data_IF_630766225531
#
_entry.id   IF_630766225531
#
_cell.length_a   1.000
_cell.length_b   1.000
_cell.length_c   1.000
_cell.angle_alpha   90.00
_cell.angle_beta   90.00
_cell.angle_gamma   90.00
#
_symmetry.space_group_name_H-M   'P 1'
#
loop_
_entity.id
_entity.type
_entity.pdbx_description
1 polymer ?
#
# COMPACT_ATOMS: atom_id res chain seq x y z
N UNK A 1 -23.08 -28.83 40.42
CA UNK A 1 -22.26 -27.93 40.45
C UNK A 1 -20.58 -28.60 40.82
N UNK A 2 -20.11 -28.99 39.64
CA UNK A 2 -19.11 -29.82 39.63
C UNK A 2 -18.23 -29.34 38.12
N UNK A 3 -17.22 -29.12 38.33
CA UNK A 3 -16.13 -28.28 37.12
C UNK A 3 -15.94 -27.25 37.20
N UNK A 4 -15.89 -26.45 38.07
CA UNK A 4 -15.08 -24.41 37.42
C UNK A 4 -13.41 -24.91 38.54
N UNK A 5 -12.71 -24.58 37.19
CA UNK A 5 -11.50 -24.85 37.17
C UNK A 5 -11.06 -23.81 38.06
N UNK A 6 -10.26 -23.81 39.39
CA UNK A 6 -9.25 -23.26 40.77
C UNK A 6 -8.75 -21.82 40.19
N UNK A 7 -8.37 -21.23 39.04
CA UNK A 7 -8.10 -20.01 38.53
C UNK A 7 -9.41 -19.39 37.62
N UNK A 8 -10.29 -19.77 38.14
CA UNK A 8 -11.64 -19.09 37.39
C UNK A 8 -11.88 -18.29 38.07
N UNK A 9 -12.34 -19.12 39.13
CA UNK A 9 -12.96 -18.93 40.94
C UNK A 9 -12.09 -17.61 41.52
N UNK A 10 -10.35 -17.87 41.49
CA UNK A 10 -9.88 -17.02 41.86
C UNK A 10 -9.82 -15.58 41.35
N UNK A 11 -10.25 -15.32 39.97
CA UNK A 11 -9.89 -14.67 38.57
C UNK A 11 -11.39 -13.72 39.14
N UNK A 12 -12.57 -14.42 39.10
CA UNK A 12 -14.04 -13.92 39.34
C UNK A 12 -13.99 -13.34 40.70
N UNK A 13 -13.23 -13.66 41.84
CA UNK A 13 -13.38 -13.15 43.71
C UNK A 13 -12.41 -11.84 42.97
N UNK A 14 -11.09 -11.55 42.24
CA UNK A 14 -10.30 -10.68 42.29
C UNK A 14 -11.10 -9.30 41.69
N UNK A 15 -12.07 -9.75 40.52
CA UNK A 15 -12.93 -8.97 39.56
C UNK A 15 -14.10 -8.30 40.81
N UNK A 16 -14.78 -8.98 41.37
CA UNK A 16 -15.69 -8.75 42.25
C UNK A 16 -15.55 -7.74 43.07
N UNK A 17 -13.82 -7.84 43.79
CA UNK A 17 -13.65 -7.46 45.16
C UNK A 17 -12.53 -5.85 44.22
N UNK A 18 -12.37 -5.92 43.20
CA UNK A 18 -11.97 -4.78 42.62
C UNK A 18 -13.22 -3.29 41.91
N UNK A 19 -14.30 -4.60 41.53
CA UNK A 19 -15.66 -3.83 41.55
C UNK A 19 -16.29 -3.08 42.42
N UNK A 20 -16.30 -3.50 44.00
CA UNK A 20 -16.30 -3.30 44.80
C UNK A 20 -15.34 -2.03 45.73
N UNK A 21 -13.93 -2.38 45.49
CA UNK A 21 -13.29 -1.39 45.39
C UNK A 21 -13.25 -0.17 44.91
N UNK A 22 -13.79 -0.12 43.50
CA UNK A 22 -14.11 1.20 42.53
C UNK A 22 -15.54 2.14 42.92
N UNK A 23 -16.30 1.43 43.71
CA UNK A 23 -17.28 2.34 44.20
C UNK A 23 -17.00 2.69 45.29
N UNK A 24 -16.18 2.57 45.99
CA UNK A 24 -15.88 3.23 47.29
C UNK A 24 -14.71 4.07 47.39
N UNK A 25 -15.08 5.46 46.72
CA UNK A 25 -13.94 6.73 46.67
C UNK A 25 -12.81 6.45 47.31
N UNK A 26 -11.57 6.50 47.07
CA UNK A 26 -10.80 6.54 47.52
C UNK A 26 -9.18 6.33 47.32
N UNK A 27 -8.90 5.58 45.90
CA UNK A 27 -7.60 5.13 45.93
C UNK A 27 -6.46 6.44 44.88
N UNK A 28 -5.83 6.78 45.35
CA UNK A 28 -4.94 7.57 45.14
C UNK A 28 -3.78 6.92 44.28
N UNK A 29 -2.85 7.81 43.08
CA UNK A 29 -2.63 7.44 42.12
C UNK A 29 -1.04 6.43 41.89
N UNK A 30 -1.05 5.65 43.02
CA UNK A 30 0.09 4.56 42.99
C UNK A 30 -0.75 2.76 43.25
N UNK A 31 -1.57 2.71 41.91
CA UNK A 31 -1.39 1.49 41.21
C UNK A 31 -0.22 1.04 40.50
N UNK A 32 1.03 0.07 41.19
CA UNK A 32 2.19 -0.55 40.60
C UNK A 32 1.76 -1.06 39.39
N UNK A 33 2.33 -1.19 38.44
CA UNK A 33 2.06 -1.68 36.63
C UNK A 33 1.60 -3.11 36.79
N UNK A 34 2.28 -4.22 37.78
CA UNK A 34 1.48 -5.66 38.09
C UNK A 34 -0.13 -5.21 38.07
N UNK A 35 -0.51 -4.60 39.10
CA UNK A 35 -1.69 -4.94 39.11
C UNK A 35 -2.51 -4.36 37.68
N UNK A 36 -2.35 -2.96 36.97
CA UNK A 36 -2.73 -2.92 35.43
C UNK A 36 -2.68 -3.92 34.89
N UNK A 37 -1.36 -4.70 34.60
CA UNK A 37 -1.00 -5.54 33.72
C UNK A 37 -2.07 -6.98 34.10
N UNK A 38 -2.54 -7.46 35.30
CA UNK A 38 -3.56 -8.23 35.69
C UNK A 38 -5.36 -7.82 35.37
N UNK A 39 -5.32 -6.69 35.20
CA UNK A 39 -6.21 -6.22 35.09
C UNK A 39 -6.68 -6.14 33.24
N UNK A 40 -6.01 -5.87 32.83
CA UNK A 40 -5.80 -5.68 31.07
C UNK A 40 -5.87 -7.03 30.82
N UNK A 41 -5.31 -8.51 31.72
CA UNK A 41 -5.75 -9.94 31.43
C UNK A 41 -6.31 -9.83 31.43
N UNK A 42 -7.69 -10.03 32.74
CA UNK A 42 -9.20 -10.32 32.72
C UNK A 42 -10.04 -9.20 32.02
N UNK A 43 -9.36 -8.34 32.05
CA UNK A 43 -10.40 -7.07 30.51
C UNK A 43 -10.19 -8.09 29.39
N UNK A 44 -9.20 -8.37 28.95
CA UNK A 44 -9.24 -9.39 27.78
C UNK A 44 -9.39 -10.85 27.62
N UNK A 45 -9.33 -11.46 28.88
CA UNK A 45 -9.98 -13.11 29.04
C UNK A 45 -11.59 -12.71 29.03
N UNK A 46 -12.32 -11.49 29.76
CA UNK A 46 -13.64 -11.20 29.70
C UNK A 46 -13.93 -10.95 28.12
N UNK A 47 -13.00 -10.23 27.58
CA UNK A 47 -13.64 -9.72 26.14
C UNK A 47 -13.88 -10.91 24.79
N UNK A 48 -12.61 -11.74 25.46
CA UNK A 48 -12.53 -13.02 24.90
C UNK A 48 -13.16 -14.27 25.23
N UNK A 49 -14.08 -14.11 26.30
CA UNK A 49 -14.88 -15.50 26.51
C UNK A 49 -16.08 -15.89 25.70
N UNK A 50 -16.44 -15.45 24.35
CA UNK A 50 -17.36 -16.22 23.51
C UNK A 50 -16.08 -16.72 22.87
N UNK A 51 -15.45 -16.86 22.73
CA UNK A 51 -13.99 -17.75 21.87
C UNK A 51 -14.48 -19.18 22.31
N UNK A 52 -14.85 -19.56 23.17
CA UNK A 52 -14.82 -21.17 24.04
C UNK A 52 -15.45 -21.65 23.23
N UNK A 53 -15.61 -22.17 21.77
CA UNK A 53 -15.76 -23.08 20.98
C UNK A 53 -15.20 -23.10 19.75
N UNK A 54 -14.95 -22.02 18.94
CA UNK A 54 -14.30 -21.87 17.87
C UNK A 54 -12.44 -22.04 17.79
N UNK A 55 -11.63 -22.76 17.73
CA UNK A 55 -10.71 -23.38 17.82
C UNK A 55 -10.10 -23.84 16.37
N UNK A 56 -10.35 -22.47 15.44
CA UNK A 56 -10.04 -22.55 13.59
C UNK A 56 -8.40 -22.41 13.97
N UNK A 57 -8.12 -23.43 13.06
CA UNK A 57 -6.56 -23.57 13.41
C UNK A 57 -5.98 -23.10 11.50
N UNK A 58 -4.90 -22.52 11.59
CA UNK A 58 -4.31 -21.88 10.32
C UNK A 58 -4.29 -22.60 9.10
N UNK A 59 -4.28 -23.86 9.85
CA UNK A 59 -3.81 -25.38 8.49
C UNK A 59 -4.99 -25.79 7.97
N UNK A 60 -6.22 -25.53 8.75
CA UNK A 60 -7.53 -25.23 8.00
C UNK A 60 -8.01 -24.24 7.48
N UNK A 61 -7.35 -23.00 7.61
CA UNK A 61 -7.78 -21.94 6.59
C UNK A 61 -6.97 -22.13 5.61
N UNK A 62 -5.75 -22.02 5.12
CA UNK A 62 -4.88 -22.57 4.34
C UNK A 62 -5.72 -23.59 3.45
N UNK A 63 -5.86 -24.67 3.60
CA UNK A 63 -6.40 -25.77 3.14
C UNK A 63 -8.25 -25.33 2.32
N UNK A 64 -9.02 -24.78 3.25
CA UNK A 64 -9.88 -23.65 2.70
C UNK A 64 -9.49 -23.20 1.65
N UNK A 65 -8.43 -22.29 1.64
CA UNK A 65 -8.44 -21.34 0.55
C UNK A 65 -8.04 -21.99 -0.76
N UNK A 66 -6.76 -22.87 -0.83
CA UNK A 66 -6.60 -23.85 -1.52
C UNK A 66 -7.09 -24.41 -2.06
N UNK A 67 -8.77 -25.19 -1.51
CA UNK A 67 -9.73 -25.74 -2.40
C UNK A 67 -10.24 -24.83 -2.86
N UNK A 68 -10.64 -23.47 -2.35
CA UNK A 68 -11.69 -22.35 -3.05
C UNK A 68 -10.83 -21.88 -4.75
N UNK A 69 -9.22 -22.05 -4.48
CA UNK A 69 -8.24 -21.24 -5.76
C UNK A 69 -9.02 -22.17 -6.43
N UNK A 70 -8.55 -23.69 -6.30
CA UNK A 70 -8.30 -24.46 -7.57
C UNK A 70 -9.88 -25.53 -7.78
N UNK A 71 -10.75 -24.85 -6.90
CA UNK A 71 -12.43 -25.73 -7.28
C UNK A 71 -12.30 -27.22 -7.43
N UNK A 72 -11.20 -27.69 -6.81
CA UNK A 72 -11.19 -29.04 -6.78
C UNK A 72 -10.06 -29.86 -5.50
N UNK A 73 -10.95 -30.44 -4.84
CA UNK A 73 -10.08 -31.08 -3.66
C UNK A 73 -8.96 -31.90 -3.64
N UNK A 74 -9.02 -32.47 -5.09
CA UNK A 74 -8.00 -33.32 -5.56
C UNK A 74 -6.35 -32.80 -6.05
N UNK A 75 -6.63 -31.39 -6.93
CA UNK A 75 -6.15 -30.69 -7.24
C UNK A 75 -5.31 -29.67 -6.03
N UNK A 76 -6.53 -29.24 -5.00
CA UNK A 76 -5.35 -28.76 -3.83
C UNK A 76 -4.94 -29.46 -2.93
N UNK A 77 -5.73 -31.06 -2.74
CA UNK A 77 -4.61 -31.77 -2.09
C UNK A 77 -2.95 -32.40 -3.02
N UNK A 78 -3.43 -32.32 -4.45
CA UNK A 78 -1.94 -32.40 -5.05
C UNK A 78 -0.70 -31.38 -4.84
N UNK A 79 -1.36 -29.95 -4.92
CA UNK A 79 -0.30 -28.88 -4.83
C UNK A 79 -0.02 -28.43 -3.06
N UNK A 80 -1.00 -29.10 -2.47
CA UNK A 80 -0.27 -29.58 -0.77
C UNK A 80 0.91 -30.05 -0.83
N UNK A 81 0.61 -30.84 -1.18
CA UNK A 81 1.53 -32.39 -1.23
C UNK A 81 0.75 -33.01 0.21
N UNK A 82 -0.78 -33.43 0.17
CA UNK A 82 -1.32 -34.09 1.29
C UNK A 82 -2.37 -34.92 0.07
N UNK A 83 -2.72 -35.72 1.06
CA UNK A 83 -3.83 -36.98 1.13
C UNK A 83 -5.19 -36.19 0.31
N UNK A 84 -6.12 -36.66 -0.58
CA UNK A 84 -7.52 -35.49 -0.57
C UNK A 84 -8.34 -35.93 0.70
N UNK A 85 -8.12 -37.09 0.86
CA UNK A 85 -9.10 -37.41 2.37
C UNK A 85 -8.69 -36.74 3.65
N UNK A 86 -7.20 -36.00 4.02
CA UNK A 86 -6.65 -35.31 4.69
C UNK A 86 -7.43 -33.98 4.82
N UNK A 87 -7.51 -33.66 3.08
CA UNK A 87 -7.97 -31.69 3.31
C UNK A 87 -9.56 -31.80 3.60
N UNK A 88 -10.08 -32.88 2.77
CA UNK A 88 -11.62 -33.28 2.72
C UNK A 88 -11.96 -32.93 4.16
N UNK A 89 -11.56 -33.69 5.28
CA UNK A 89 -11.95 -33.90 6.55
C UNK A 89 -11.03 -32.34 7.17
N UNK A 90 -10.07 -31.84 7.27
CA UNK A 90 -9.78 -30.67 7.89
C UNK A 90 -11.03 -29.42 7.14
N UNK A 91 -11.38 -29.38 5.94
CA UNK A 91 -12.35 -28.54 5.62
C UNK A 91 -14.02 -29.09 6.28
N UNK A 92 -14.55 -30.01 6.43
CA UNK A 92 -15.54 -30.25 7.18
C UNK A 92 -15.09 -30.10 8.28
N UNK A 93 -13.97 -30.57 9.13
CA UNK A 93 -14.19 -30.12 10.85
C UNK A 93 -14.30 -28.24 10.84
N UNK A 94 -13.50 -27.87 9.92
CA UNK A 94 -13.66 -26.22 9.84
C UNK A 94 -15.11 -25.69 9.51
N UNK A 95 -15.98 -26.63 8.89
CA UNK A 95 -17.52 -26.12 8.29
C UNK A 95 -18.14 -26.40 9.84
N UNK A 96 -17.88 -28.22 10.40
CA UNK A 96 -18.31 -28.00 11.84
C UNK A 96 -18.14 -27.08 13.13
N UNK A 97 -16.94 -26.96 13.10
CA UNK A 97 -16.36 -25.41 14.26
C UNK A 97 -17.33 -24.05 13.84
N UNK A 98 -17.50 -24.31 12.42
CA UNK A 98 -18.22 -22.54 12.24
C UNK A 98 -19.83 -22.74 12.62
N UNK A 99 -20.16 -23.52 12.04
CA UNK A 99 -21.97 -24.36 12.16
C UNK A 99 -22.39 -23.77 10.83
N UNK A 100 -21.84 -23.91 9.58
CA UNK A 100 -22.05 -23.69 8.46
C UNK A 100 -21.56 -24.49 7.10
N UNK A 101 -22.29 -24.54 6.24
CA UNK A 101 -21.64 -24.86 5.06
C UNK A 101 -20.22 -23.66 4.34
N UNK A 102 -19.45 -23.85 3.70
CA UNK A 102 -18.21 -23.30 3.33
C UNK A 102 -18.24 -23.62 1.62
N UNK A 103 -18.54 -24.90 1.30
CA UNK A 103 -18.55 -25.19 0.09
C UNK A 103 -20.36 -25.81 -0.91
N UNK A 104 -20.60 -26.05 -1.58
CA UNK A 104 -22.30 -26.44 -1.95
C UNK A 104 -21.51 -27.94 -2.30
N UNK A 105 -22.68 -28.84 -2.00
CA UNK A 105 -21.82 -30.53 -2.10
C UNK A 105 -22.80 -31.01 -3.22
N UNK A 106 -22.82 -30.49 -3.71
CA UNK A 106 -23.47 -31.30 -5.53
C UNK A 106 -23.08 -30.53 -6.75
N UNK A 107 -22.08 -30.23 -6.61
CA UNK A 107 -21.07 -29.66 -7.89
C UNK A 107 -20.46 -30.69 -8.12
N UNK A 108 -20.13 -30.99 -9.44
CA UNK A 108 -18.57 -31.19 -9.86
C UNK A 108 -17.48 -30.53 -9.74
N UNK A 109 -18.04 -29.07 -9.70
CA UNK A 109 -16.90 -28.23 -9.40
C UNK A 109 -16.73 -27.41 -7.91
N UNK A 110 -16.12 -27.27 -7.24
CA UNK A 110 -16.52 -27.22 -5.77
C UNK A 110 -16.65 -25.63 -6.17
N UNK A 111 -17.89 -24.89 -5.72
CA UNK A 111 -18.40 -23.79 -5.67
C UNK A 111 -18.91 -23.44 -4.04
N UNK A 112 -17.75 -21.96 -3.74
CA UNK A 112 -18.06 -21.50 -2.43
C UNK A 112 -19.62 -20.99 -2.32
N UNK A 113 -20.19 -21.04 -0.65
CA UNK A 113 -21.42 -20.64 -0.30
C UNK A 113 -21.09 -19.25 -0.41
N UNK A 114 -22.38 -18.35 0.67
CA UNK A 114 -22.23 -17.36 0.28
C UNK A 114 -21.40 -17.13 1.97
N UNK A 115 -21.29 -17.74 2.85
CA UNK A 115 -20.66 -17.57 4.26
C UNK A 115 -19.14 -18.28 3.36
N UNK A 116 -19.27 -19.58 2.87
CA UNK A 116 -17.35 -19.79 1.94
C UNK A 116 -16.72 -18.04 1.42
N UNK A 117 -18.03 -16.99 0.35
CA UNK A 117 -17.21 -15.72 0.40
C UNK A 117 -16.75 -14.88 1.20
N UNK A 118 -17.54 -14.97 2.17
CA UNK A 118 -17.42 -13.86 3.42
C UNK A 118 -16.07 -14.73 4.11
N UNK A 119 -16.02 -15.59 4.47
CA UNK A 119 -14.91 -16.35 5.09
C UNK A 119 -13.25 -15.97 4.22
N UNK A 120 -13.68 -16.52 3.02
CA UNK A 120 -12.73 -16.21 2.11
C UNK A 120 -11.47 -14.97 1.82
N UNK A 121 -12.83 -14.05 2.20
CA UNK A 121 -12.12 -12.50 2.04
C UNK A 121 -11.37 -12.57 3.70
N UNK A 122 -12.11 -12.84 4.58
CA UNK A 122 -11.61 -12.86 5.61
C UNK A 122 -10.28 -13.95 6.26
N UNK A 123 -10.11 -15.01 5.54
CA UNK A 123 -9.07 -15.91 5.16
C UNK A 123 -7.95 -15.20 4.40
N UNK A 124 -8.10 -14.74 3.37
CA UNK A 124 -6.89 -14.20 3.14
C UNK A 124 -6.14 -13.15 3.52
N UNK A 125 -6.65 -12.15 4.40
CA UNK A 125 -5.89 -11.16 5.27
C UNK A 125 -5.76 -11.97 6.37
N UNK A 126 -6.01 -12.93 7.15
CA UNK A 126 -5.38 -13.64 8.22
C UNK A 126 -4.44 -14.06 7.75
N UNK A 127 -4.21 -15.01 6.92
CA UNK A 127 -3.06 -15.59 6.12
C UNK A 127 -1.92 -14.46 5.60
N UNK A 128 -2.10 -13.90 5.45
CA UNK A 128 -1.36 -12.18 4.83
C UNK A 128 -0.69 -11.87 5.90
N UNK A 129 -0.98 -11.97 6.98
CA UNK A 129 -0.58 -10.99 8.86
C UNK A 129 -0.28 -11.90 9.16
N UNK A 130 -0.67 -13.78 9.13
CA UNK A 130 0.40 -14.92 9.24
C UNK A 130 1.48 -14.75 8.93
N UNK A 131 2.20 -15.05 7.67
CA UNK A 131 3.00 -14.93 6.99
C UNK A 131 4.19 -13.73 7.00
N UNK A 132 3.26 -12.37 7.16
CA UNK A 132 4.23 -11.22 7.65
C UNK A 132 5.00 -11.50 9.14
N UNK A 133 3.90 -12.17 10.15
CA UNK A 133 4.35 -11.94 11.51
C UNK A 133 5.21 -13.65 11.20
N UNK A 134 5.18 -14.56 10.69
CA UNK A 134 6.49 -15.46 10.61
C UNK A 134 7.73 -14.94 10.02
N UNK A 135 7.83 -14.13 8.96
CA UNK A 135 9.07 -13.48 8.14
C UNK A 135 9.10 -12.64 8.84
N UNK A 136 8.67 -12.07 10.05
CA UNK A 136 9.35 -10.86 11.29
C UNK A 136 10.11 -11.36 11.76
N UNK A 137 9.78 -13.25 12.14
CA UNK A 137 10.53 -13.57 13.15
C UNK A 137 12.02 -14.41 12.64
N UNK A 138 11.46 -14.77 11.43
CA UNK A 138 12.98 -15.31 10.88
C UNK A 138 13.98 -14.25 10.31
N UNK A 139 13.36 -13.49 10.22
CA UNK A 139 14.35 -12.15 9.18
C UNK A 139 15.34 -11.72 10.58
N UNK A 140 15.31 -12.17 12.16
CA UNK A 140 16.05 -12.05 13.13
C UNK A 140 17.63 -12.80 12.70
N UNK A 141 17.68 -13.64 11.77
CA UNK A 141 18.84 -14.60 11.59
C UNK A 141 19.53 -14.03 10.14
N UNK A 142 20.93 -13.62 10.33
CA UNK A 142 22.51 -12.86 9.89
C UNK A 142 21.77 -12.81 8.67
N UNK A 143 21.11 -13.21 8.24
CA UNK A 143 21.31 -12.93 6.16
C UNK A 143 20.44 -11.72 6.11
N UNK A 144 20.43 -11.09 4.88
CA UNK A 144 19.60 -9.81 4.69
C UNK A 144 19.09 -10.29 3.72
N UNK A 145 18.11 -11.38 3.57
CA UNK A 145 17.05 -11.69 2.36
C UNK A 145 15.81 -11.09 3.03
N UNK A 146 15.34 -11.20 2.03
CA UNK A 146 13.87 -11.01 2.03
C UNK A 146 13.20 -10.13 0.56
N UNK A 147 12.23 -9.93 0.71
CA UNK A 147 10.99 -8.99 -0.63
C UNK A 147 10.40 -7.91 0.44
N UNK A 148 9.38 -7.42 -0.72
CA UNK A 148 8.90 -6.06 -0.36
C UNK A 148 8.19 -5.49 -1.83
N UNK A 149 7.09 -5.51 -1.94
CA UNK A 149 6.27 -4.63 -3.02
C UNK A 149 6.80 -3.28 -3.08
N UNK A 150 7.18 -2.67 -3.86
CA UNK A 150 7.29 -1.28 -4.12
C UNK A 150 6.26 -0.54 -5.07
N UNK A 151 5.42 0.15 -4.85
CA UNK A 151 4.44 0.91 -5.63
C UNK A 151 4.96 2.46 -6.11
N UNK A 152 4.78 2.30 -7.74
CA UNK A 152 5.27 3.64 -8.23
C UNK A 152 4.56 3.97 -9.47
N UNK A 153 4.44 5.28 -9.46
CA UNK A 153 3.70 5.76 -11.61
C UNK A 153 5.29 5.46 -12.02
N UNK A 154 5.01 4.93 -13.40
CA UNK A 154 5.93 4.76 -14.21
C UNK A 154 7.04 6.05 -14.46
N UNK A 155 6.16 7.02 -14.04
CA UNK A 155 7.00 8.61 -14.33
C UNK A 155 7.85 8.73 -13.34
N UNK A 156 7.54 8.30 -12.02
CA UNK A 156 8.33 8.26 -10.73
C UNK A 156 9.55 7.53 -10.99
N UNK A 157 9.37 6.20 -11.65
CA UNK A 157 10.18 5.18 -12.45
C UNK A 157 11.51 5.18 -12.78
N UNK A 158 10.82 6.11 -13.76
CA UNK A 158 11.59 6.72 -14.79
C UNK A 158 12.29 8.24 -14.44
N UNK A 159 11.69 9.03 -13.48
CA UNK A 159 13.11 10.44 -13.16
C UNK A 159 13.57 9.73 -11.81
N UNK A 160 13.39 8.66 -10.97
CA UNK A 160 14.05 8.84 -9.92
C UNK A 160 14.66 7.48 -9.66
N UNK A 161 13.89 6.61 -9.88
CA UNK A 161 14.35 4.81 -9.48
C UNK A 161 15.26 4.07 -10.34
N UNK A 162 15.69 4.76 -11.46
CA UNK A 162 16.72 4.42 -12.80
C UNK A 162 17.66 4.30 -11.99
N UNK A 163 18.36 4.74 -11.24
CA UNK A 163 19.93 4.73 -10.66
C UNK A 163 19.59 4.07 -8.63
N UNK A 164 18.63 4.27 -8.28
CA UNK A 164 17.99 3.79 -7.04
C UNK A 164 18.07 2.75 -6.58
N UNK A 165 17.51 2.06 -7.42
CA UNK A 165 17.10 0.51 -7.54
C UNK A 165 18.39 -0.24 -7.79
N UNK A 166 18.92 -0.32 -9.37
CA UNK A 166 20.40 -0.67 -9.55
C UNK A 166 21.25 -0.82 -8.05
N UNK A 167 21.65 0.27 -7.94
CA UNK A 167 22.63 1.04 -6.49
C UNK A 167 21.68 -0.08 -5.25
N UNK A 168 20.51 -0.18 -4.94
CA UNK A 168 20.11 -0.87 -3.73
C UNK A 168 20.50 -2.53 -3.86
N UNK A 169 20.13 -2.61 -5.17
CA UNK A 169 20.05 -4.26 -5.82
C UNK A 169 21.96 -5.02 -5.35
N UNK A 170 22.71 -3.50 -5.61
CA UNK A 170 24.16 -4.17 -5.52
C UNK A 170 24.59 -4.42 -4.30
N UNK A 171 23.94 -3.30 -3.32
CA UNK A 171 24.28 -3.27 -1.64
C UNK A 171 23.46 -4.21 -1.09
N UNK A 172 22.53 -4.70 -1.80
CA UNK A 172 21.39 -5.87 -0.72
C UNK A 172 21.33 -7.22 -2.03
N UNK A 173 22.01 -7.83 -2.50
CA UNK A 173 21.50 -8.61 -3.66
C UNK A 173 20.90 -9.52 -3.18
N UNK A 174 20.58 -9.98 -2.28
CA UNK A 174 19.40 -11.38 -1.47
C UNK A 174 17.89 -10.33 -1.19
N UNK A 175 17.64 -9.31 -1.41
CA UNK A 175 16.68 -8.71 -1.09
C UNK A 175 15.57 -8.41 -2.52
N UNK A 176 14.69 -8.87 -3.00
CA UNK A 176 13.75 -9.04 -3.99
C UNK A 176 12.65 -7.62 -3.44
N UNK A 177 12.66 -6.80 -5.06
CA UNK A 177 11.98 -6.43 -4.97
C UNK A 177 10.92 -6.31 -5.92
N UNK A 178 9.43 -6.53 -5.88
CA UNK A 178 8.41 -6.35 -6.88
C UNK A 178 7.74 -5.38 -6.91
N UNK A 179 7.75 -4.64 -8.33
CA UNK A 179 7.17 -3.34 -8.58
C UNK A 179 6.15 -3.46 -9.10
N UNK A 180 4.89 -2.55 -8.47
CA UNK A 180 3.60 -2.40 -8.61
C UNK A 180 3.45 -1.08 -9.41
N UNK A 181 3.21 -1.13 -10.29
CA UNK A 181 2.83 0.34 -11.65
C UNK A 181 1.80 0.46 -11.33
N UNK A 182 1.20 2.09 -11.03
CA UNK A 182 -0.44 2.71 -11.01
C UNK A 182 -0.77 4.17 -10.68
N UNK A 183 -1.36 4.87 -10.81
CA UNK A 183 -1.41 6.15 -10.28
C UNK A 183 -1.02 6.42 -9.12
N UNK A 184 -0.72 7.70 -8.99
CA UNK A 184 0.04 7.79 -7.11
C UNK A 184 -1.97 7.35 -6.12
N UNK A 185 -2.70 7.94 -6.88
CA UNK A 185 -3.67 7.99 -6.19
C UNK A 185 -4.34 6.39 -5.52
N UNK A 186 -4.12 5.50 -6.62
CA UNK A 186 -4.03 4.15 -6.64
C UNK A 186 -3.17 3.36 -5.73
N UNK A 187 -1.87 3.62 -6.18
CA UNK A 187 -0.71 3.26 -5.55
C UNK A 187 -0.93 3.60 -3.68
N UNK A 188 -1.73 5.20 -3.01
CA UNK A 188 -2.15 5.30 -2.12
C UNK A 188 -3.20 4.64 -1.63
N UNK A 189 -4.25 3.98 -2.31
CA UNK A 189 -5.53 3.02 -1.28
C UNK A 189 -5.05 1.60 -1.71
N UNK A 190 -3.52 1.13 -2.52
CA UNK A 190 -3.30 -0.32 -2.53
C UNK A 190 -2.14 -0.45 -0.93
N UNK A 191 -1.46 0.66 -0.78
CA UNK A 191 -0.69 1.19 0.62
C UNK A 191 -1.42 1.05 1.69
N UNK A 192 -2.35 2.00 1.54
CA UNK A 192 -3.79 2.34 3.13
C UNK A 192 -4.13 0.36 2.85
N UNK A 193 -4.57 -0.32 2.07
CA UNK A 193 -5.36 -1.69 2.74
C UNK A 193 -4.23 -2.62 2.21
N UNK A 194 -2.54 -2.25 2.48
CA UNK A 194 -1.50 -3.51 2.68
C UNK A 194 -0.93 -4.15 1.55
N UNK A 195 -1.92 -3.86 0.39
CA UNK A 195 -1.36 -4.83 -1.09
C UNK A 195 0.00 -4.30 -1.51
N UNK A 196 0.54 -3.38 -0.98
CA UNK A 196 1.70 -2.61 -1.38
C UNK A 196 2.65 -2.45 -0.14
N UNK A 197 4.05 -2.56 0.28
CA UNK A 197 4.57 -2.02 1.50
C UNK A 197 4.90 -0.66 1.06
N UNK A 198 5.79 -0.41 -0.03
CA UNK A 198 5.93 0.64 0.22
C UNK A 198 5.54 1.23 -1.42
N UNK A 199 5.08 2.36 -0.94
CA UNK A 199 4.51 3.35 -1.75
C UNK A 199 5.33 4.69 -2.49
N UNK A 200 5.61 5.17 -3.54
CA UNK A 200 5.84 6.41 -4.19
C UNK A 200 4.45 7.19 -4.78
N UNK A 201 3.99 8.28 -3.84
CA UNK A 201 2.72 8.96 -4.04
C UNK A 201 3.12 10.61 -3.91
N UNK A 202 2.04 11.56 -3.90
CA UNK A 202 2.10 13.05 -3.96
C UNK A 202 1.53 13.52 -2.73
N UNK A 203 2.57 14.22 -2.06
CA UNK A 203 1.79 14.76 -0.49
C UNK A 203 0.78 15.57 -0.84
N UNK A 204 -0.17 14.90 -0.41
CA UNK A 204 -1.87 15.57 -0.72
C UNK A 204 -2.84 15.20 0.44
N UNK A 205 -3.20 15.99 0.72
CA UNK A 205 -4.60 15.81 1.93
C UNK A 205 -5.77 15.06 1.77
N UNK A 206 -5.38 14.07 0.93
CA UNK A 206 -6.48 12.87 0.77
C UNK A 206 -5.71 11.20 1.44
N UNK A 207 -4.10 11.48 1.51
CA UNK A 207 -3.77 10.36 2.70
C UNK A 207 -4.71 9.77 3.60
N UNK A 208 -5.20 8.51 3.72
CA UNK A 208 -6.07 8.59 4.97
C UNK A 208 -4.71 8.24 6.62
N UNK A 209 -5.90 8.43 7.77
CA UNK A 209 -4.70 8.45 8.43
C UNK A 209 -4.09 7.15 9.16
N UNK A 210 -4.33 6.31 8.42
CA UNK A 210 -3.83 4.88 8.38
C UNK A 210 -2.32 4.81 7.45
N UNK A 211 -1.96 6.08 6.67
CA UNK A 211 -0.69 5.95 6.26
C UNK A 211 0.14 7.00 6.33
N UNK A 212 1.29 6.49 7.07
CA UNK A 212 2.50 7.15 7.45
C UNK A 212 2.91 8.06 5.72
N UNK A 213 4.06 8.64 5.96
CA UNK A 213 4.55 9.45 5.10
C UNK A 213 5.79 10.16 5.07
N UNK A 214 7.02 10.16 3.89
CA UNK A 214 8.41 10.84 4.83
C UNK A 214 8.61 11.25 3.13
N UNK A 215 9.00 12.36 3.21
CA UNK A 215 9.53 13.60 2.38
C UNK A 215 10.26 12.53 1.34
N UNK A 216 10.37 12.95 0.20
CA UNK A 216 11.36 11.78 -0.66
C UNK A 216 12.18 13.29 -1.66
N UNK A 217 11.33 14.13 -2.45
CA UNK A 217 11.88 14.89 -3.32
C UNK A 217 10.82 15.95 -3.46
N UNK A 218 11.28 16.99 -3.46
CA UNK A 218 9.85 18.31 -4.17
C UNK A 218 10.71 18.76 -5.65
N UNK A 219 9.78 18.96 -6.66
CA UNK A 219 10.38 19.18 -7.75
C UNK A 219 9.53 20.40 -8.72
N UNK A 220 9.92 21.17 -9.76
CA UNK A 220 9.56 21.88 -10.33
C UNK A 220 8.67 21.30 -11.30
N UNK A 221 7.67 21.89 -12.20
CA UNK A 221 6.97 21.42 -13.26
C UNK A 221 7.32 22.38 -14.10
N UNK A 222 7.79 21.82 -15.52
CA UNK A 222 8.33 22.80 -16.45
C UNK A 222 7.54 22.83 -17.82
N UNK A 223 7.46 23.63 -18.85
CA UNK A 223 6.76 23.59 -19.82
C UNK A 223 7.90 23.35 -20.87
N UNK A 224 7.11 22.14 -21.79
CA UNK A 224 7.79 21.37 -22.75
C UNK A 224 7.80 22.28 -24.47
N UNK A 225 8.01 22.49 -24.90
CA UNK A 225 8.36 23.27 -26.01
C UNK A 225 8.78 22.70 -27.09
N UNK A 226 8.49 22.78 -28.38
CA UNK A 226 9.55 22.26 -29.68
C UNK A 226 10.32 23.53 -29.64
N UNK A 227 11.54 23.22 -30.16
CA UNK A 227 12.85 24.11 -29.99
C UNK A 227 12.39 25.60 -30.87
N UNK A 228 11.56 25.26 -31.80
CA UNK A 228 10.98 26.07 -32.89
C UNK A 228 9.80 27.14 -32.45
N UNK A 229 8.93 27.05 -30.81
CA UNK A 229 8.61 27.32 -30.45
C UNK A 229 8.46 29.15 -30.00
N UNK A 230 8.05 30.03 -30.79
CA UNK A 230 7.96 31.29 -30.36
C UNK A 230 8.62 31.52 -28.53
N UNK A 231 7.83 31.00 -27.99
CA UNK A 231 8.53 31.00 -26.67
C UNK A 231 9.79 29.72 -26.20
N UNK A 232 9.71 29.20 -27.23
CA UNK A 232 11.30 28.21 -26.67
C UNK A 232 13.01 28.86 -25.86
N UNK A 233 12.76 29.90 -26.64
CA UNK A 233 13.58 31.34 -26.28
C UNK A 233 13.92 31.74 -24.85
N UNK A 234 12.67 31.78 -24.26
CA UNK A 234 12.21 32.63 -23.04
C UNK A 234 12.88 32.15 -21.97
N UNK A 235 14.00 32.32 -21.14
CA UNK A 235 14.41 32.27 -19.73
C UNK A 235 12.64 32.07 -18.49
N UNK A 236 11.77 32.37 -18.81
CA UNK A 236 10.43 31.65 -18.39
C UNK A 236 9.41 32.13 -18.90
N UNK A 237 8.21 31.44 -18.43
CA UNK A 237 6.94 31.50 -18.70
C UNK A 237 5.80 31.12 -17.96
N UNK A 238 4.75 32.10 -18.15
CA UNK A 238 3.43 31.60 -17.01
C UNK A 238 2.46 30.54 -18.03
N UNK A 239 1.45 30.03 -16.91
CA UNK A 239 0.51 29.12 -18.05
C UNK A 239 -0.27 29.69 -18.80
N UNK A 240 -0.91 31.41 -18.44
CA UNK A 240 -1.37 32.43 -19.13
C UNK A 240 -0.85 32.38 -20.58
N UNK A 241 0.58 32.65 -21.10
CA UNK A 241 1.69 32.39 -22.56
C UNK A 241 0.59 31.43 -22.88
N UNK A 242 0.66 30.29 -22.45
CA UNK A 242 0.38 28.85 -23.44
C UNK A 242 -1.28 28.73 -23.59
N UNK A 243 -2.00 30.07 -23.15
CA UNK A 243 -3.30 29.84 -23.74
C UNK A 243 -4.13 29.37 -25.29
N UNK A 244 -3.46 30.05 -25.88
CA UNK A 244 -4.00 29.08 -27.88
C UNK A 244 -2.72 27.91 -28.16
N UNK A 245 -2.24 27.04 -27.25
CA UNK A 245 -1.51 25.80 -27.63
C UNK A 245 -2.75 25.14 -27.54
N UNK A 246 -2.11 24.09 -28.25
CA UNK A 246 -3.17 22.07 -27.44
C UNK A 246 -2.33 21.39 -27.11
N UNK A 247 -2.83 21.17 -26.04
CA UNK A 247 -2.02 20.29 -24.52
C UNK A 247 -2.11 18.86 -25.04
N UNK A 248 -0.58 18.49 -24.74
CA UNK A 248 -0.70 16.50 -24.76
C UNK A 248 0.12 16.64 -23.16
N UNK A 249 -1.48 16.15 -22.65
CA UNK A 249 -1.20 16.05 -20.85
C UNK A 249 -1.81 14.51 -20.57
N UNK A 250 -1.68 14.26 -19.23
CA UNK A 250 -1.97 13.06 -18.61
C UNK A 250 -3.49 13.12 -18.40
N UNK A 251 -4.11 11.56 -19.04
CA UNK A 251 -5.68 11.82 -18.00
C UNK A 251 -5.97 11.90 -17.32
N UNK A 252 -7.50 12.47 -16.70
CA UNK A 252 -8.16 12.26 -15.51
C UNK A 252 -7.71 11.20 -14.40
N UNK A 253 -7.25 10.27 -14.44
CA UNK A 253 -6.36 9.09 -13.40
C UNK A 253 -5.54 9.88 -12.70
N UNK A 254 -4.57 10.82 -13.39
CA UNK A 254 -3.34 11.37 -12.72
C UNK A 254 -3.77 12.83 -12.10
N UNK A 255 -3.13 13.19 -11.06
CA UNK A 255 -3.07 14.00 -10.47
C UNK A 255 -2.85 15.85 -10.95
N UNK A 256 -1.50 15.52 -11.81
CA UNK A 256 -1.14 16.37 -12.86
C UNK A 256 -2.09 16.80 -13.48
N UNK A 257 -3.07 15.99 -14.24
CA UNK A 257 -3.87 16.67 -14.96
C UNK A 257 -4.90 17.34 -14.01
N UNK A 258 -4.91 17.09 -13.19
CA UNK A 258 -5.44 18.29 -12.49
C UNK A 258 -5.17 19.66 -12.04
N UNK A 259 -4.34 19.44 -11.55
CA UNK A 259 -2.89 20.87 -11.39
C UNK A 259 -2.70 21.37 -12.79
N UNK A 260 -2.96 21.15 -13.90
CA UNK A 260 -2.53 21.47 -15.13
C UNK A 260 -4.38 22.59 -15.28
N UNK A 261 -4.98 21.66 -15.25
CA UNK A 261 -6.30 22.33 -15.51
C UNK A 261 -7.02 23.50 -14.26
N UNK A 262 -6.70 23.25 -13.06
CA UNK A 262 -6.31 24.21 -12.06
C UNK A 262 -5.73 25.44 -12.42
N UNK A 263 -4.92 25.16 -13.13
CA UNK A 263 -3.65 26.28 -12.97
C UNK A 263 -4.28 27.39 -14.44
N UNK A 264 -4.71 26.67 -15.60
CA UNK A 264 -4.98 27.16 -17.01
C UNK A 264 -6.77 27.99 -15.98
N UNK A 265 -7.39 26.95 -15.74
CA UNK A 265 -8.83 28.45 -14.92
C UNK A 265 -7.99 29.14 -14.36
N UNK A 266 -7.42 29.22 -13.63
CA UNK A 266 -6.20 30.83 -12.49
C UNK A 266 -6.01 31.68 -13.75
N UNK A 267 -5.48 30.87 -14.68
CA UNK A 267 -5.05 31.91 -16.10
C UNK A 267 -5.91 32.45 -16.82
N UNK A 268 -7.26 32.09 -16.13
CA UNK A 268 -8.18 32.56 -16.88
C UNK A 268 -8.95 32.03 -18.17
N UNK A 269 -8.56 30.64 -18.79
CA UNK A 269 -8.66 29.78 -19.87
C UNK A 269 -8.88 28.65 -19.47
N UNK A 270 -9.47 28.01 -20.89
CA UNK A 270 -9.65 26.35 -20.80
C UNK A 270 -8.53 25.53 -21.91
N UNK A 271 -8.01 24.91 -20.99
CA UNK A 271 -7.01 24.24 -22.02
C UNK A 271 -7.57 23.31 -23.63
N UNK A 272 -7.35 23.74 -24.78
CA UNK A 272 -7.32 22.47 -25.65
C UNK A 272 -6.40 21.18 -25.89
N UNK A 273 -7.27 20.14 -26.28
CA UNK A 273 -6.07 18.83 -25.92
C UNK A 273 -5.78 18.39 -26.85
N UNK A 274 -4.74 17.99 -27.68
CA UNK A 274 -4.27 17.52 -28.48
C UNK A 274 -4.61 16.28 -28.07
N UNK A 275 -3.92 15.65 -26.95
CA UNK A 275 -3.79 13.96 -26.36
C UNK A 275 -3.94 14.10 -24.78
N UNK A 276 -4.47 13.26 -24.80
CA UNK A 276 -4.98 12.72 -23.47
C UNK A 276 -4.69 11.25 -22.97
N UNK A 277 -3.19 11.17 -22.52
CA UNK A 277 -2.94 9.73 -22.23
C UNK A 277 -2.10 9.57 -21.05
N UNK A 278 -1.81 8.37 -20.64
CA UNK A 278 -0.99 7.28 -19.46
C UNK A 278 0.07 7.32 -19.87
N UNK A 279 0.35 7.57 -20.98
CA UNK A 279 2.11 7.71 -21.30
C UNK A 279 2.68 8.75 -21.60
N UNK A 280 3.53 9.26 -20.34
CA UNK A 280 4.49 10.54 -20.71
C UNK A 280 5.70 10.83 -21.82
N UNK A 281 5.61 9.58 -21.93
CA UNK A 281 6.97 9.46 -23.32
C UNK A 281 6.29 9.85 -24.29
N UNK A 282 4.85 9.43 -24.48
CA UNK A 282 4.45 9.69 -26.02
C UNK A 282 4.09 11.65 -26.29
N UNK A 283 3.38 12.07 -25.01
CA UNK A 283 3.46 13.45 -24.49
C UNK A 283 4.89 14.33 -25.20
N UNK A 284 5.90 14.00 -25.30
CA UNK A 284 7.22 14.38 -24.92
C UNK A 284 7.40 14.20 -26.83
N UNK A 285 7.08 13.23 -27.13
CA UNK A 285 6.63 12.53 -28.90
C UNK A 285 6.14 13.94 -29.25
N UNK A 286 5.14 14.08 -28.65
CA UNK A 286 4.09 15.01 -29.62
C UNK A 286 4.76 16.25 -29.25
N UNK A 287 5.20 16.79 -28.38
CA UNK A 287 6.34 17.94 -28.31
C UNK A 287 7.19 18.05 -29.50
N UNK A 288 8.18 17.07 -29.49
CA UNK A 288 9.20 16.84 -30.30
C UNK A 288 9.10 17.18 -32.06
N UNK A 289 7.71 16.60 -32.03
CA UNK A 289 6.95 17.06 -33.63
C UNK A 289 6.36 18.65 -34.05
N UNK A 290 6.23 19.15 -32.91
CA UNK A 290 5.34 20.60 -32.87
C UNK A 290 4.12 20.13 -32.99
N UNK A 291 3.17 19.35 -32.71
CA UNK A 291 2.09 19.11 -32.49
C UNK A 291 1.30 19.13 -30.92
N UNK A 292 1.81 19.72 -30.08
CA UNK A 292 1.41 19.75 -28.81
C UNK A 292 2.89 20.52 -27.69
N UNK A 293 1.86 21.13 -26.63
CA UNK A 293 2.75 21.92 -25.61
C UNK A 293 2.45 20.98 -24.87
N UNK A 294 3.60 20.22 -23.56
CA UNK A 294 3.17 19.39 -22.37
C UNK A 294 3.93 20.61 -21.20
N UNK A 295 3.32 20.13 -20.12
CA UNK A 295 3.43 20.61 -18.43
C UNK A 295 4.39 19.22 -17.59
N UNK A 296 5.46 18.71 -17.42
CA UNK A 296 5.56 18.25 -16.98
C UNK A 296 7.23 17.96 -15.66
N UNK A 297 7.50 16.87 -14.98
CA UNK A 297 7.97 17.38 -13.86
C UNK A 297 9.67 17.39 -14.37
N UNK A 298 10.34 18.28 -13.92
CA UNK A 298 11.86 18.79 -14.67
C UNK A 298 12.65 17.57 -14.81
N UNK A 299 12.69 16.77 -13.97
CA UNK A 299 13.47 15.63 -13.58
C UNK A 299 13.24 14.50 -15.57
N UNK A 300 11.86 14.81 -15.43
CA UNK A 300 11.66 13.96 -16.94
C UNK A 300 12.71 14.33 -18.20
N UNK A 301 13.01 15.01 -18.30
CA UNK A 301 14.03 15.34 -19.45
C UNK A 301 15.48 15.75 -18.95
N UNK A 302 16.08 15.63 -18.16
CA UNK A 302 17.34 15.84 -17.21
C UNK A 302 17.62 14.28 -17.73
N UNK A 303 16.85 13.14 -17.54
CA UNK A 303 17.70 11.99 -17.69
C UNK A 303 17.65 11.35 -19.27
N UNK A 304 16.75 11.85 -19.73
CA UNK A 304 16.39 11.77 -21.52
C UNK A 304 16.19 13.02 -21.96
N UNK A 305 17.55 13.70 -22.79
CA UNK A 305 17.69 14.40 -23.43
C UNK A 305 16.59 13.69 -24.82
N UNK A 306 15.58 14.72 -25.04
CA UNK A 306 15.02 14.49 -26.76
C UNK A 306 15.34 15.86 -27.74
N UNK A 307 15.70 15.50 -29.10
CA UNK A 307 15.66 16.23 -29.75
C UNK A 307 14.56 17.14 -30.10
N UNK A 308 15.03 18.37 -30.05
CA UNK A 308 13.64 19.39 -30.66
C UNK A 308 13.10 19.42 -29.50
N UNK A 309 13.19 19.57 -28.17
CA UNK A 309 12.18 19.68 -26.76
C UNK A 309 12.88 20.66 -26.17
N UNK A 310 12.36 21.69 -25.49
CA UNK A 310 13.04 22.80 -24.66
C UNK A 310 11.86 22.49 -23.25
N UNK A 311 12.70 22.73 -22.14
CA UNK A 311 12.24 23.05 -21.25
C UNK A 311 12.43 23.85 -20.23
N UNK A 312 11.61 24.53 -20.37
CA UNK A 312 10.66 25.97 -20.06
C UNK A 312 10.44 26.41 -18.79
N UNK A 313 11.13 27.33 -17.65
CA UNK A 313 10.79 26.60 -16.75
C UNK A 313 9.49 28.08 -16.07
N UNK A 314 8.29 27.68 -15.43
CA UNK A 314 7.34 27.89 -15.06
C UNK A 314 6.88 29.17 -14.07
N UNK A 315 6.90 30.16 -14.07
CA UNK A 315 6.83 31.15 -13.19
C UNK A 315 5.36 30.75 -12.31
N UNK A 316 5.03 30.70 -10.91
CA UNK A 316 4.02 31.07 -9.95
C UNK A 316 2.81 30.70 -10.87
N UNK A 317 2.93 29.65 -10.82
CA UNK A 317 1.91 29.07 -11.90
C UNK A 317 1.17 27.62 -11.32
N UNK A 318 1.91 27.22 -11.02
CA UNK A 318 1.57 25.25 -10.47
C UNK A 318 2.17 25.17 -9.04
N UNK A 319 1.62 24.22 -8.53
CA UNK A 319 2.32 23.62 -7.29
C UNK A 319 3.20 23.03 -7.28
N UNK A 320 4.25 22.50 -6.72
CA UNK A 320 5.45 21.79 -6.68
C UNK A 320 5.11 20.25 -6.63
N UNK A 321 5.71 19.88 -7.20
CA UNK A 321 5.86 18.28 -6.91
C UNK A 321 6.55 17.59 -5.73
N UNK A 322 5.12 17.49 -4.68
CA UNK A 322 6.18 17.07 -3.29
C UNK A 322 6.09 15.68 -3.32
N UNK A 323 7.04 14.73 -3.45
CA UNK A 323 7.17 13.49 -3.41
C UNK A 323 7.21 13.09 -2.04
N UNK A 324 6.49 12.01 -2.05
CA UNK A 324 6.83 11.24 -0.49
C UNK A 324 6.36 9.84 -0.80
N UNK A 325 7.39 8.91 0.12
CA UNK A 325 7.46 7.95 0.45
C UNK A 325 6.12 7.47 1.58
N UNK A 326 5.47 6.53 1.19
CA UNK A 326 4.22 6.22 2.06
C UNK A 326 4.21 4.88 1.83
N UNK A 327 3.80 4.20 3.40
CA UNK A 327 3.51 2.51 4.09
C UNK A 327 2.22 2.94 5.27
N UNK A 328 1.78 1.99 5.11
CA UNK A 328 1.04 1.77 6.27
C UNK A 328 1.44 1.82 7.79
N UNK A 329 1.15 2.54 8.72
CA UNK A 329 1.90 2.27 10.13
C UNK A 329 0.73 1.32 10.99
N UNK A 330 -0.17 0.93 10.27
CA UNK A 330 -0.90 -0.16 11.40
C UNK A 330 -0.28 -1.74 10.94
N UNK A 331 0.30 -1.78 9.63
CA UNK A 331 1.09 -3.49 9.16
C UNK A 331 2.26 -3.44 9.87
N UNK A 332 3.03 -4.52 9.66
CA UNK A 332 4.28 -5.00 9.86
C UNK A 332 5.03 -4.28 8.58
N UNK A 333 5.72 -3.77 8.69
CA UNK A 333 7.01 -3.48 7.93
C UNK A 333 8.26 -4.22 7.33
N UNK A 334 8.31 -5.07 6.15
CA UNK A 334 9.40 -5.86 5.92
C UNK A 334 10.79 -5.23 6.68
N UNK A 335 11.71 -5.99 7.04
CA UNK A 335 12.96 -5.33 7.23
C UNK A 335 13.65 -4.80 6.25
N UNK A 336 13.63 -5.63 4.78
CA UNK A 336 14.09 -5.61 3.45
C UNK A 336 13.09 -4.09 3.35
N UNK A 337 12.12 -3.81 3.40
CA UNK A 337 11.43 -2.42 3.09
C UNK A 337 12.00 -1.33 3.76
N UNK A 338 12.54 -1.50 5.41
CA UNK A 338 12.70 -0.75 6.13
C UNK A 338 14.45 -0.33 5.67
N UNK A 339 15.03 -1.01 5.79
CA UNK A 339 16.56 -0.89 4.70
C UNK A 339 16.41 -0.05 3.50
N UNK A 340 15.42 -0.65 2.72
CA UNK A 340 15.49 0.54 1.00
C UNK A 340 15.09 1.59 1.78
N UNK A 341 13.99 2.03 3.11
CA UNK A 341 13.84 3.23 3.00
C UNK A 341 15.14 4.15 3.77
N UNK A 342 16.00 3.24 4.33
CA UNK A 342 17.44 3.60 5.07
C UNK A 342 18.30 3.77 3.77
N UNK A 343 18.20 3.43 3.09
CA UNK A 343 19.40 3.37 1.65
C UNK A 343 18.61 4.80 0.72
N UNK A 344 17.75 4.92 0.47
CA UNK A 344 16.74 6.01 0.02
C UNK A 344 17.30 6.77 0.96
N UNK A 345 16.87 7.28 1.96
CA UNK A 345 17.33 8.51 3.04
C UNK A 345 19.16 8.94 3.33
N UNK A 346 19.47 8.35 2.28
CA UNK A 346 20.99 8.73 1.75
C UNK A 346 21.54 8.56 0.67
N UNK A 347 20.38 8.62 -0.21
CA UNK A 347 20.46 8.86 -1.73
C UNK A 347 19.49 10.05 -1.98
N UNK A 348 18.78 10.61 -1.29
CA UNK A 348 17.72 11.58 -1.70
C UNK A 348 18.17 12.43 -3.00
N UNK A 349 17.42 12.56 -3.96
CA UNK A 349 17.83 13.53 -5.01
C UNK A 349 17.28 14.77 -4.36
N UNK A 350 18.18 15.53 -4.91
CA UNK A 350 18.01 17.34 -4.58
C UNK A 350 16.61 17.68 -4.54
N UNK A 351 16.27 18.72 -3.98
CA UNK A 351 15.11 19.61 -3.91
C UNK A 351 15.53 20.58 -4.85
N UNK A 352 14.09 20.86 -6.25
CA UNK A 352 14.28 21.76 -7.07
C UNK A 352 12.98 22.66 -7.00
N UNK A 353 13.02 23.98 -5.66
CA UNK A 353 12.73 24.67 -5.32
C UNK A 353 12.68 26.31 -5.59
#
# INVERSE_FOLDING_TARGET
>A
MRGMDKPVMILQRLVSVYEVALRDNGFSHKCTHALKFQILICYYYKKYKHWEGIVMDIKQISYFLAVAQEKSFSKAAENLTVSQPTLSVAVKKLEEELGVQLFYSFSREQRLTDEGLQLMKGARRLMEAYQQTVEGVRVMDRNTEGAFTLGLSPLFGACFFGDLLPGFSAAYPNIHIEIVEDGANRIDEKVARGEVDLGVSLNTDRLTAAVERRHFTTQRNVALLHESHPLAERDSITVADLREESFAIFNHNFILHRQILDACHAAGFRPKFALLTSQWDFMVEMVSKNHAVSILPKPVLEKQSHPHVRCIPLTNSMKYWDIVLTWNKEKYMPRSCRLFLDYISRNLPPDDL
#
